data_IF_366768817982
#
_entry.id   IF_366768817982
#
_cell.length_a   1.000
_cell.length_b   1.000
_cell.length_c   1.000
_cell.angle_alpha   90.00
_cell.angle_beta   90.00
_cell.angle_gamma   90.00
#
_symmetry.space_group_name_H-M   'P 1'
#
loop_
_entity.id
_entity.type
_entity.pdbx_description
1 polymer ?
#
# COMPACT_ATOMS: atom_id res chain seq x y z
N UNK A 1 50.21 -39.91 -49.23
CA UNK A 1 49.96 -40.07 -51.11
C UNK A 1 48.53 -39.47 -50.64
N UNK A 2 48.19 -38.49 -51.87
CA UNK A 2 47.07 -38.19 -52.20
C UNK A 2 45.96 -38.50 -52.38
N UNK A 3 45.07 -37.64 -52.50
CA UNK A 3 43.53 -37.53 -53.62
C UNK A 3 42.17 -37.57 -52.52
N UNK A 4 41.08 -36.47 -52.62
CA UNK A 4 40.88 -35.38 -53.45
C UNK A 4 39.72 -35.23 -53.30
N UNK A 5 39.43 -34.03 -53.13
CA UNK A 5 37.97 -32.96 -53.16
C UNK A 5 37.54 -33.91 -54.51
N UNK A 6 35.87 -33.15 -54.26
CA UNK A 6 34.78 -33.17 -55.05
C UNK A 6 33.71 -33.06 -53.92
N UNK A 7 32.75 -32.14 -53.74
CA UNK A 7 31.36 -32.02 -54.12
C UNK A 7 30.29 -32.71 -54.05
N UNK A 8 29.46 -31.97 -52.97
CA UNK A 8 28.19 -32.42 -52.76
C UNK A 8 26.88 -31.47 -52.52
N UNK A 9 26.84 -30.28 -53.77
CA UNK A 9 25.86 -29.06 -53.21
C UNK A 9 24.64 -30.17 -52.80
N UNK A 10 23.90 -29.59 -51.60
CA UNK A 10 22.80 -29.82 -50.97
C UNK A 10 22.15 -28.42 -51.03
N UNK A 11 20.96 -28.01 -51.92
CA UNK A 11 20.05 -27.30 -51.69
C UNK A 11 19.11 -26.82 -50.50
N UNK A 12 19.48 -25.76 -49.80
CA UNK A 12 18.64 -25.20 -48.82
C UNK A 12 17.55 -24.66 -49.33
N UNK A 13 16.08 -25.49 -49.30
CA UNK A 13 15.18 -24.95 -48.75
C UNK A 13 14.79 -24.13 -48.40
N UNK A 14 14.65 -22.96 -48.46
CA UNK A 14 14.36 -21.59 -47.33
C UNK A 14 12.92 -21.79 -47.60
N UNK A 15 12.55 -22.42 -46.05
CA UNK A 15 11.02 -22.15 -45.65
C UNK A 15 11.47 -20.77 -44.55
N UNK A 16 10.91 -19.56 -45.17
CA UNK A 16 10.07 -18.64 -44.61
C UNK A 16 9.44 -18.47 -43.07
N UNK A 17 9.73 -18.42 -42.21
CA UNK A 17 9.12 -18.66 -41.09
C UNK A 17 8.46 -17.39 -41.27
N UNK A 18 6.98 -17.18 -41.83
CA UNK A 18 6.01 -16.15 -41.75
C UNK A 18 5.96 -16.12 -39.73
N UNK A 19 6.62 -14.95 -39.23
CA UNK A 19 6.43 -14.35 -37.82
C UNK A 19 4.58 -13.68 -37.84
N UNK A 20 3.75 -14.32 -37.44
CA UNK A 20 2.43 -13.95 -37.33
C UNK A 20 2.45 -12.63 -36.04
N UNK A 21 2.52 -11.80 -36.01
CA UNK A 21 2.65 -10.84 -35.16
C UNK A 21 1.26 -10.86 -34.90
N UNK A 22 0.79 -11.54 -33.97
CA UNK A 22 -0.55 -11.48 -33.08
C UNK A 22 -0.38 -9.85 -32.45
N UNK A 23 -0.72 -9.17 -33.07
CA UNK A 23 -1.27 -7.57 -32.91
C UNK A 23 -2.16 -7.85 -31.40
N UNK A 24 -1.44 -8.07 -29.91
CA UNK A 24 -2.51 -7.92 -29.31
C UNK A 24 -3.51 -6.54 -29.10
N UNK A 25 -4.11 -6.52 -29.42
CA UNK A 25 -5.22 -5.59 -29.34
C UNK A 25 -5.40 -4.86 -27.95
N UNK A 26 -5.16 -4.05 -27.53
CA UNK A 26 -4.91 -3.39 -26.56
C UNK A 26 -6.32 -3.32 -26.70
N UNK A 27 -6.52 -4.24 -24.67
CA UNK A 27 -8.85 -3.94 -24.83
C UNK A 27 -8.94 -2.32 -24.25
N UNK A 28 -10.49 -1.73 -24.77
CA UNK A 28 -10.09 -0.54 -24.51
C UNK A 28 -10.15 -0.07 -23.03
N UNK A 29 -9.69 0.14 -22.77
CA UNK A 29 -9.63 1.28 -21.36
C UNK A 29 -10.91 1.76 -20.83
N UNK A 30 -11.53 0.75 -19.49
CA UNK A 30 -12.54 0.94 -19.15
C UNK A 30 -12.48 2.02 -18.32
N UNK A 31 -13.30 3.14 -18.46
CA UNK A 31 -13.35 4.76 -17.88
C UNK A 31 -14.22 4.75 -17.12
N UNK A 32 -13.83 4.73 -15.89
CA UNK A 32 -14.93 4.71 -14.31
C UNK A 32 -15.23 6.26 -14.31
N UNK A 33 -16.07 7.16 -14.12
CA UNK A 33 -16.18 8.35 -13.63
C UNK A 33 -15.69 8.36 -12.21
N UNK A 34 -14.65 9.56 -12.10
CA UNK A 34 -14.50 9.75 -10.55
C UNK A 34 -15.18 10.48 -9.89
N UNK A 35 -15.74 10.37 -8.94
CA UNK A 35 -16.60 10.99 -7.64
C UNK A 35 -15.88 11.76 -6.98
N UNK A 36 -15.89 13.30 -7.40
CA UNK A 36 -16.04 14.34 -5.91
C UNK A 36 -15.76 13.95 -4.51
N UNK A 37 -15.04 13.82 -3.60
CA UNK A 37 -14.94 13.39 -2.25
C UNK A 37 -15.23 14.97 -1.62
N UNK A 38 -14.34 15.69 -1.95
CA UNK A 38 -13.56 16.96 -1.06
C UNK A 38 -12.94 18.16 -2.10
N UNK A 39 -13.52 19.18 -1.95
CA UNK A 39 -12.32 20.43 -2.03
C UNK A 39 -11.31 20.76 -1.20
N UNK A 40 -11.28 20.25 0.04
CA UNK A 40 -10.15 20.99 0.77
C UNK A 40 -9.31 19.94 1.42
N UNK A 41 -8.67 18.92 0.13
CA UNK A 41 -8.02 17.63 0.58
C UNK A 41 -6.59 18.83 0.96
N UNK A 42 -5.94 17.89 2.14
CA UNK A 42 -4.70 18.37 2.41
C UNK A 42 -3.62 17.98 1.20
N UNK A 43 -2.44 18.39 1.30
CA UNK A 43 -1.20 17.99 0.26
C UNK A 43 -0.51 16.36 0.45
N UNK A 44 -1.52 15.69 1.62
CA UNK A 44 -1.51 14.39 1.85
C UNK A 44 -2.59 13.79 2.13
N UNK A 45 -3.68 14.10 1.55
CA UNK A 45 -5.48 13.76 1.64
C UNK A 45 -5.63 12.09 1.66
N UNK A 46 -4.88 11.49 0.82
CA UNK A 46 -4.75 9.95 0.60
C UNK A 46 -4.06 8.90 1.25
N UNK A 47 -2.39 9.78 1.30
CA UNK A 47 -1.38 9.30 2.27
C UNK A 47 -2.15 8.65 3.56
N UNK A 48 -1.18 7.90 3.91
CA UNK A 48 -0.09 6.64 3.20
C UNK A 48 -0.56 5.26 3.00
N UNK A 49 0.25 4.98 1.99
CA UNK A 49 -0.08 3.18 1.60
C UNK A 49 -0.22 2.21 2.74
N UNK A 50 0.01 1.84 3.30
CA UNK A 50 0.26 1.54 4.54
C UNK A 50 -0.97 1.44 5.46
N UNK A 51 -1.09 3.20 5.59
CA UNK A 51 -2.69 3.33 6.19
C UNK A 51 -3.64 2.93 5.20
N UNK A 52 -4.45 1.80 5.83
CA UNK A 52 -5.91 1.54 4.91
C UNK A 52 -7.08 3.24 5.26
N UNK A 53 -7.94 3.30 3.49
CA UNK A 53 -9.09 4.33 3.89
C UNK A 53 -10.13 4.19 3.59
N UNK A 54 -10.21 2.35 3.43
CA UNK A 54 -11.15 2.07 2.32
C UNK A 54 -12.08 0.80 2.91
N UNK A 55 -13.51 0.89 3.32
CA UNK A 55 -13.94 -0.45 4.20
C UNK A 55 -15.33 -0.51 3.41
N UNK A 56 -15.30 -1.82 3.06
CA UNK A 56 -16.93 -2.07 2.61
C UNK A 56 -17.64 -3.07 3.48
N UNK A 57 -18.61 -2.82 3.79
CA UNK A 57 -19.39 -3.35 4.75
C UNK A 57 -21.00 -3.74 3.97
N UNK A 58 -20.92 -5.20 3.59
CA UNK A 58 -22.04 -5.51 3.25
C UNK A 58 -22.55 -4.26 1.72
N UNK A 59 -23.31 -3.54 1.35
CA UNK A 59 -24.09 -2.58 0.51
C UNK A 59 -23.38 -0.97 0.59
N UNK A 60 -22.50 -0.76 1.83
CA UNK A 60 -21.69 0.26 2.06
C UNK A 60 -20.19 -0.01 2.14
N UNK A 61 -20.12 1.18 1.21
CA UNK A 61 -18.41 1.88 1.34
C UNK A 61 -17.87 2.66 2.25
N UNK A 62 -17.30 2.76 3.17
CA UNK A 62 -16.64 3.65 4.08
C UNK A 62 -15.20 4.43 3.75
N UNK A 63 -15.33 5.75 2.92
CA UNK A 63 -13.89 6.15 2.94
C UNK A 63 -13.98 7.73 3.59
N UNK A 64 -12.35 7.00 4.16
CA UNK A 64 -11.78 8.52 4.81
C UNK A 64 -10.50 9.14 4.20
N UNK A 65 -10.40 10.33 4.80
CA UNK A 65 -9.17 11.09 3.99
C UNK A 65 -9.02 12.07 5.49
N UNK A 66 -8.22 12.79 4.66
CA UNK A 66 -7.67 14.76 5.40
C UNK A 66 -7.78 15.62 4.58
N UNK A 67 -8.64 16.44 5.11
CA UNK A 67 -8.30 17.42 4.56
C UNK A 67 -7.26 18.35 5.37
N UNK A 68 -7.77 19.62 4.85
CA UNK A 68 -7.26 20.82 5.77
C UNK A 68 -7.74 22.02 5.11
N UNK A 69 -8.60 22.53 6.51
CA UNK A 69 -9.37 23.95 6.28
C UNK A 69 -8.85 25.13 6.95
N UNK A 70 -9.27 26.22 6.95
CA UNK A 70 -8.90 27.61 7.63
C UNK A 70 -8.35 26.88 9.24
N UNK A 71 -8.76 26.41 9.50
CA UNK A 71 -8.83 25.83 11.48
C UNK A 71 -7.67 24.69 11.63
N UNK A 72 -7.31 24.34 10.39
CA UNK A 72 -6.56 23.10 10.51
C UNK A 72 -6.75 22.00 9.87
N UNK A 73 -5.79 20.87 10.12
CA UNK A 73 -6.16 19.66 9.25
C UNK A 73 -7.63 18.86 10.44
N UNK A 74 -8.39 18.05 9.51
CA UNK A 74 -9.38 17.12 9.91
C UNK A 74 -9.69 16.05 9.25
N UNK A 75 -9.83 14.84 10.01
CA UNK A 75 -10.35 13.64 9.79
C UNK A 75 -11.62 13.66 8.73
N UNK A 76 -11.73 13.37 8.06
CA UNK A 76 -12.97 13.05 6.80
C UNK A 76 -13.63 11.95 6.80
N UNK A 77 -14.62 11.66 7.03
CA UNK A 77 -15.56 10.28 6.08
C UNK A 77 -16.71 10.47 5.07
N UNK A 78 -16.73 9.99 3.95
CA UNK A 78 -18.16 9.33 3.62
C UNK A 78 -18.48 7.92 3.15
N UNK A 79 -19.54 7.87 3.41
CA UNK A 79 -20.22 6.87 3.11
C UNK A 79 -20.85 6.56 1.60
N UNK A 80 -20.83 5.53 0.87
CA UNK A 80 -21.12 5.29 -0.34
C UNK A 80 -22.52 4.21 -0.19
N UNK A 81 -23.54 4.28 -0.23
CA UNK A 81 -24.81 3.45 -0.45
C UNK A 81 -24.36 2.85 -2.11
N UNK A 82 -24.48 1.26 -1.92
CA UNK A 82 -24.02 0.59 -3.41
C UNK A 82 -24.88 0.24 -4.41
N UNK A 83 -26.30 0.45 -3.09
CA UNK A 83 -27.08 0.24 -4.47
C UNK A 83 -28.07 1.46 -4.67
N UNK A 84 -27.70 2.36 -4.58
CA UNK A 84 -28.51 3.56 -5.63
C UNK A 84 -26.96 4.58 -5.71
N UNK A 85 -25.76 3.89 -5.56
CA UNK A 85 -24.37 4.49 -5.93
C UNK A 85 -24.87 6.46 -5.12
N UNK A 86 -25.58 6.94 -4.23
CA UNK A 86 -25.13 7.89 -3.65
C UNK A 86 -24.25 8.13 -2.29
N UNK A 87 -23.57 9.43 -2.24
CA UNK A 87 -22.67 9.60 -1.19
C UNK A 87 -23.68 10.04 -0.09
N UNK A 88 -23.23 9.39 1.15
CA UNK A 88 -23.80 10.45 2.37
C UNK A 88 -23.33 11.73 2.35
N UNK A 89 -23.43 13.07 3.41
CA UNK A 89 -22.86 14.26 3.45
C UNK A 89 -21.23 13.94 4.26
N UNK A 90 -20.22 14.89 4.41
CA UNK A 90 -19.05 14.69 4.94
C UNK A 90 -19.12 14.67 6.43
N UNK A 91 -18.64 13.77 6.97
CA UNK A 91 -18.57 13.57 8.59
C UNK A 91 -17.08 13.99 8.92
N UNK A 92 -16.67 14.59 10.40
CA UNK A 92 -15.64 14.59 10.70
C UNK A 92 -15.68 13.31 11.73
N UNK A 93 -14.30 12.66 11.70
CA UNK A 93 -13.80 12.18 12.84
C UNK A 93 -12.95 12.45 13.85
N UNK A 94 -12.29 13.65 13.31
CA UNK A 94 -11.12 14.08 14.23
C UNK A 94 -10.64 15.19 13.80
N UNK A 95 -9.88 15.72 14.98
CA UNK A 95 -8.37 16.52 14.24
C UNK A 95 -7.20 16.03 13.83
N UNK A 96 -6.33 16.15 13.37
CA UNK A 96 -4.81 16.20 12.91
C UNK A 96 -3.81 17.28 13.41
N UNK A 97 -2.82 16.68 13.47
CA UNK A 97 -1.78 18.06 13.62
C UNK A 97 -1.08 18.43 12.40
N UNK A 98 -1.09 17.82 11.53
CA UNK A 98 -0.11 18.25 10.07
C UNK A 98 -0.76 17.56 8.70
N UNK A 99 -0.18 17.48 7.92
CA UNK A 99 -1.13 17.04 6.64
C UNK A 99 0.07 14.99 6.65
N UNK A 100 0.38 14.79 8.00
CA UNK A 100 0.48 13.25 8.11
C UNK A 100 -0.71 12.63 9.04
N UNK A 101 -1.11 13.19 9.55
CA UNK A 101 -2.15 12.94 10.24
C UNK A 101 -3.05 11.91 9.83
N UNK A 102 -3.27 11.23 8.55
CA UNK A 102 -4.01 10.69 7.87
C UNK A 102 -4.49 9.14 8.53
N UNK A 103 -5.69 9.06 8.19
CA UNK A 103 -6.37 7.62 9.04
C UNK A 103 -6.13 6.92 8.73
N UNK A 104 -5.91 5.51 9.19
CA UNK A 104 -5.66 4.53 9.34
C UNK A 104 -7.23 3.39 9.50
N UNK A 105 -8.23 2.73 8.71
CA UNK A 105 -9.03 2.34 8.98
C UNK A 105 -9.61 0.96 8.95
N UNK A 106 -10.28 0.06 9.90
CA UNK A 106 -10.53 -1.33 9.67
C UNK A 106 -12.17 -1.32 10.53
N UNK A 107 -12.42 -2.91 10.41
CA UNK A 107 -13.74 -3.07 10.56
C UNK A 107 -13.65 -4.08 11.33
N UNK A 108 -14.71 -4.38 12.49
CA UNK A 108 -14.82 -5.37 13.72
C UNK A 108 -16.06 -6.79 12.58
N UNK A 109 -16.09 -7.38 13.47
CA UNK A 109 -16.94 -8.82 13.40
C UNK A 109 -18.67 -8.22 13.47
N UNK A 110 -18.91 -7.54 14.21
CA UNK A 110 -20.02 -6.63 14.67
C UNK A 110 -20.32 -5.36 13.23
N UNK A 111 -18.91 -5.22 12.57
CA UNK A 111 -19.46 -4.16 11.67
C UNK A 111 -19.00 -2.76 12.30
N UNK A 112 -18.41 -2.78 13.19
CA UNK A 112 -18.27 -1.20 13.91
C UNK A 112 -16.87 -0.47 13.25
N UNK A 113 -16.47 0.39 12.95
CA UNK A 113 -15.62 1.19 12.03
C UNK A 113 -14.61 1.52 13.28
N UNK A 114 -13.28 1.16 12.56
CA UNK A 114 -12.45 1.74 13.91
C UNK A 114 -10.95 2.54 13.01
N UNK A 115 -11.01 3.81 13.59
CA UNK A 115 -10.19 4.29 13.09
C UNK A 115 -9.25 4.80 14.09
N UNK A 116 -7.71 4.90 13.72
CA UNK A 116 -6.65 5.65 14.22
C UNK A 116 -6.07 6.65 13.38
N UNK A 117 -5.75 8.08 14.37
CA UNK A 117 -5.32 9.05 13.31
C UNK A 117 -4.34 10.19 14.18
N UNK A 118 -4.41 11.26 13.76
CA UNK A 118 -3.90 12.52 14.33
C UNK A 118 -2.16 12.52 13.99
N UNK A 119 -1.51 11.42 14.48
CA UNK A 119 -0.03 12.04 14.85
C UNK A 119 1.22 12.00 14.10
N UNK A 120 2.46 13.18 14.38
CA UNK A 120 3.11 13.45 13.74
C UNK A 120 4.50 13.88 14.67
N UNK A 121 4.93 12.19 15.32
CA UNK A 121 5.32 12.54 16.65
C UNK A 121 4.78 12.49 17.60
N UNK A 122 3.45 12.24 17.93
CA UNK A 122 2.53 12.68 18.53
C UNK A 122 1.78 11.42 19.43
N UNK A 123 1.08 11.36 20.63
CA UNK A 123 0.32 10.62 20.62
C UNK A 123 -0.97 10.09 19.33
N UNK A 124 -1.40 8.73 19.17
CA UNK A 124 -2.71 8.57 18.38
C UNK A 124 -3.52 8.95 19.12
N UNK A 125 -4.70 9.12 18.12
CA UNK A 125 -6.15 9.08 18.52
C UNK A 125 -7.48 7.99 17.82
N UNK A 126 -8.11 7.56 19.00
CA UNK A 126 -8.50 6.19 17.95
C UNK A 126 -9.82 6.80 18.53
N UNK A 127 -10.81 6.06 17.87
CA UNK A 127 -12.30 6.51 17.46
C UNK A 127 -13.14 5.17 17.09
N UNK A 128 -14.24 4.48 17.88
CA UNK A 128 -15.04 3.66 17.06
C UNK A 128 -15.93 3.98 16.76
N UNK A 129 -17.02 3.79 15.39
CA UNK A 129 -18.06 3.85 15.09
C UNK A 129 -19.45 3.44 16.03
N UNK A 130 -20.68 4.47 16.49
CA UNK A 130 -20.89 3.83 17.47
C UNK A 130 -22.38 3.37 17.16
N UNK A 131 -21.82 2.97 15.58
CA UNK A 131 -23.42 2.16 15.16
C UNK A 131 -22.78 1.14 13.81
N UNK A 132 -22.89 -0.38 13.72
CA UNK A 132 -22.21 -1.08 12.94
C UNK A 132 -22.49 -0.14 11.71
N UNK A 133 -21.78 -0.57 10.57
CA UNK A 133 -22.19 0.70 9.26
C UNK A 133 -22.23 1.50 9.14
N UNK A 134 -22.13 2.41 10.19
CA UNK A 134 -22.68 3.63 10.17
C UNK A 134 -21.24 4.66 10.55
N UNK A 135 -21.00 5.30 9.73
CA UNK A 135 -19.76 6.80 9.88
C UNK A 135 -20.66 7.76 10.66
N UNK A 136 -21.47 7.85 10.79
CA UNK A 136 -22.13 9.65 10.99
C UNK A 136 -21.51 9.82 12.77
N UNK A 137 -21.65 9.03 12.90
CA UNK A 137 -21.11 9.46 14.75
C UNK A 137 -20.06 8.33 15.20
N UNK A 138 -19.48 9.17 16.04
CA UNK A 138 -18.27 8.46 16.47
C UNK A 138 -18.01 8.18 18.38
N UNK A 139 -17.72 7.32 18.95
CA UNK A 139 -17.26 7.10 20.39
C UNK A 139 -16.49 8.56 20.79
N UNK A 140 -16.24 9.31 22.02
CA UNK A 140 -15.03 9.48 22.65
C UNK A 140 -13.37 9.17 22.20
N UNK A 141 -12.50 10.33 22.30
CA UNK A 141 -11.54 10.44 21.62
C UNK A 141 -10.42 9.75 22.77
N UNK A 142 -9.83 8.42 22.37
CA UNK A 142 -8.99 7.81 23.21
C UNK A 142 -7.42 8.37 22.55
N UNK A 143 -6.52 8.76 23.44
CA UNK A 143 -5.46 8.91 23.47
C UNK A 143 -4.76 7.81 23.72
N UNK A 144 -3.28 7.20 22.93
CA UNK A 144 -2.51 6.47 23.76
C UNK A 144 -0.88 6.99 22.79
N UNK A 145 0.06 5.81 23.33
CA UNK A 145 1.01 6.05 23.12
C UNK A 145 2.14 7.26 22.72
N UNK A 146 3.56 7.47 22.74
CA UNK A 146 4.10 8.63 22.45
C UNK A 146 5.24 8.72 21.50
N UNK A 147 5.43 10.28 20.77
CA UNK A 147 5.98 9.99 19.48
C UNK A 147 6.01 9.50 17.88
N UNK A 148 4.35 8.61 17.98
CA UNK A 148 4.59 7.88 16.74
C UNK A 148 4.14 8.16 15.47
N UNK A 149 4.49 7.75 14.69
CA UNK A 149 3.82 7.98 13.08
C UNK A 149 3.36 6.96 12.31
N UNK A 150 2.62 7.13 11.17
CA UNK A 150 2.36 5.96 10.34
C UNK A 150 1.93 4.70 10.27
N UNK A 151 0.08 4.60 10.59
CA UNK A 151 -0.19 3.67 11.36
C UNK A 151 -0.74 2.51 10.42
N UNK A 152 -0.55 1.05 10.52
CA UNK A 152 -0.81 0.39 9.82
C UNK A 152 -1.63 -0.50 10.95
N UNK A 153 -3.33 -0.63 10.07
CA UNK A 153 -4.16 -0.81 11.47
C UNK A 153 -4.87 -2.34 10.95
N UNK A 154 -5.07 -3.18 11.38
CA UNK A 154 -5.40 -4.50 11.01
C UNK A 154 -6.82 -5.08 12.12
N UNK A 155 -7.48 -5.07 11.78
CA UNK A 155 -8.69 -6.10 13.05
C UNK A 155 -8.48 -7.68 13.04
N UNK A 156 -8.40 -8.49 13.92
CA UNK A 156 -8.21 -9.92 14.10
C UNK A 156 -9.58 -10.66 13.92
N UNK A 157 -9.48 -11.83 14.42
CA UNK A 157 -10.70 -12.75 14.04
C UNK A 157 -11.52 -12.72 15.68
N UNK A 158 -11.20 -12.03 16.63
CA UNK A 158 -11.65 -11.78 17.97
C UNK A 158 -12.17 -10.49 18.16
N UNK A 159 -11.76 -9.64 17.21
CA UNK A 159 -12.42 -8.01 17.04
C UNK A 159 -11.06 -7.75 18.04
N UNK A 160 -9.90 -8.16 18.43
CA UNK A 160 -8.81 -7.29 18.65
C UNK A 160 -8.20 -6.66 17.57
N UNK A 161 -8.03 -5.44 18.08
CA UNK A 161 -7.00 -4.45 16.54
C UNK A 161 -6.00 -4.71 17.11
N UNK A 162 -5.15 -4.73 15.65
CA UNK A 162 -3.56 -4.99 15.90
C UNK A 162 -3.27 -3.56 14.85
N UNK A 163 -2.13 -3.08 15.57
CA UNK A 163 -1.69 -1.92 15.23
C UNK A 163 0.38 -2.11 15.10
N UNK A 164 0.30 -1.79 13.90
CA UNK A 164 2.23 -1.16 14.05
C UNK A 164 2.35 0.84 13.87
N UNK A 165 3.40 0.87 14.29
CA UNK A 165 3.71 2.25 13.96
C UNK A 165 4.91 2.58 14.76
N UNK A 166 5.59 3.30 13.62
CA UNK A 166 6.95 4.24 13.80
C UNK A 166 7.17 4.53 15.11
N UNK A 167 7.99 4.66 15.98
CA UNK A 167 8.27 5.31 17.23
C UNK A 167 9.65 6.30 16.86
N UNK A 168 9.87 7.64 16.97
CA UNK A 168 10.83 8.50 16.58
C UNK A 168 11.94 8.83 18.28
N UNK A 169 13.08 9.19 18.23
CA UNK A 169 13.55 9.23 19.43
C UNK A 169 14.72 10.34 19.13
N UNK A 170 15.13 11.12 19.71
CA UNK A 170 16.13 12.56 19.35
C UNK A 170 17.46 11.45 19.66
N UNK A 171 17.83 10.75 20.75
CA UNK A 171 18.93 10.22 21.00
C UNK A 171 19.03 8.39 21.03
N UNK A 172 18.08 8.07 20.34
CA UNK A 172 18.37 6.59 20.51
C UNK A 172 17.82 6.14 18.83
N UNK A 173 18.04 4.91 18.35
CA UNK A 173 17.61 4.17 16.99
C UNK A 173 15.94 4.80 17.15
N UNK A 174 16.03 4.90 16.04
CA UNK A 174 14.25 4.50 15.97
C UNK A 174 13.36 3.31 15.51
N UNK A 175 12.27 3.26 16.10
CA UNK A 175 12.20 1.60 15.94
C UNK A 175 10.23 1.77 15.68
N UNK A 176 9.79 0.10 15.00
CA UNK A 176 8.41 0.06 14.90
C UNK A 176 8.15 -0.28 15.77
N UNK A 177 6.82 -0.61 16.91
CA UNK A 177 6.25 -0.78 17.87
C UNK A 177 4.80 -1.85 17.04
N UNK A 178 5.02 -2.64 17.90
CA UNK A 178 3.46 -3.19 18.47
C UNK A 178 2.37 -2.72 18.91
N UNK A 179 1.04 -2.54 18.64
CA UNK A 179 0.04 -2.13 19.35
C UNK A 179 -0.67 -3.52 19.35
N UNK A 180 -1.78 -3.24 20.71
CA UNK A 180 -2.94 -4.36 20.30
C UNK A 180 -3.83 -3.11 21.51
N UNK A 181 -5.70 -4.20 20.69
CA UNK A 181 -6.73 -3.10 22.25
C UNK A 181 -7.30 -4.57 22.03
N UNK A 182 -7.35 -5.10 22.83
CA UNK A 182 -8.70 -6.25 22.80
C UNK A 182 -10.42 -5.12 23.27
N UNK A 183 -11.49 -6.55 22.66
CA UNK A 183 -12.79 -5.84 23.05
C UNK A 183 -12.65 -5.09 24.26
N UNK A 184 -13.15 -4.49 24.60
CA UNK A 184 -13.45 -3.26 25.60
C UNK A 184 -12.16 -2.90 26.87
N UNK A 185 -11.28 -2.99 25.88
CA UNK A 185 -9.62 -2.60 27.10
C UNK A 185 -9.19 -1.82 26.17
N UNK A 186 -7.84 -0.85 26.75
CA UNK A 186 -7.39 0.16 26.26
C UNK A 186 -6.20 -0.67 25.66
N UNK A 187 -5.72 0.55 24.61
CA UNK A 187 -4.61 0.28 24.10
C UNK A 187 -3.13 -0.40 25.05
N UNK A 188 -2.46 -1.19 24.38
CA UNK A 188 -1.63 -1.85 24.91
C UNK A 188 -0.03 -1.70 23.98
N UNK A 189 1.05 -1.67 24.28
CA UNK A 189 2.22 -2.05 23.34
C UNK A 189 2.51 -3.67 23.79
N UNK A 190 2.39 -4.13 22.44
CA UNK A 190 3.22 -5.43 22.74
C UNK A 190 4.60 -5.79 22.88
N UNK A 191 4.81 -5.07 21.82
CA UNK A 191 6.60 -5.03 22.09
C UNK A 191 6.97 -4.04 20.49
N UNK A 192 8.43 -3.79 21.16
CA UNK A 192 9.55 -3.32 19.91
C UNK A 192 9.67 -4.76 18.83
N UNK A 193 8.97 -4.52 17.59
CA UNK A 193 9.63 -5.30 16.31
C UNK A 193 10.35 -5.14 15.08
N UNK A 194 10.63 -3.69 15.32
CA UNK A 194 11.76 -3.72 14.53
C UNK A 194 12.51 -2.05 15.17
N UNK A 195 13.93 -2.03 15.27
CA UNK A 195 14.44 -1.29 14.83
C UNK A 195 15.75 -0.46 14.46
N UNK A 196 16.26 0.86 13.64
CA UNK A 196 17.32 0.83 13.34
C UNK A 196 18.35 0.41 14.33
N UNK A 197 19.48 0.44 13.19
CA UNK A 197 20.73 0.05 13.49
C UNK A 197 21.81 1.38 14.16
N UNK A 198 21.05 2.88 13.26
CA UNK A 198 21.94 4.02 13.71
C UNK A 198 20.32 4.62 14.34
N UNK A 199 21.04 6.07 14.99
CA UNK A 199 20.71 6.77 15.59
C UNK A 199 20.71 8.12 14.75
N UNK A 200 19.50 8.79 14.26
CA UNK A 200 18.59 9.51 13.67
C UNK A 200 18.00 9.31 13.02
N UNK A 201 17.88 9.88 11.72
CA UNK A 201 16.34 9.83 10.99
C UNK A 201 16.30 8.62 10.38
N UNK A 202 15.35 7.66 10.74
CA UNK A 202 15.32 6.32 9.81
C UNK A 202 13.56 6.71 9.60
N UNK A 203 13.06 5.52 8.24
CA UNK A 203 11.83 5.51 7.62
C UNK A 203 11.31 4.18 7.52
N UNK A 204 10.59 3.56 8.53
CA UNK A 204 9.60 2.20 8.21
C UNK A 204 8.77 2.47 7.36
N UNK A 205 8.79 1.96 6.50
CA UNK A 205 7.01 2.09 5.50
C UNK A 205 7.33 0.44 5.83
N UNK A 206 5.97 -0.20 6.78
CA UNK A 206 5.12 -1.43 7.18
C UNK A 206 3.94 -1.29 6.61
N UNK A 207 3.35 -2.55 6.37
CA UNK A 207 1.96 -3.13 6.08
C UNK A 207 2.08 -4.02 6.50
N UNK A 208 0.20 -4.61 7.07
CA UNK A 208 -0.15 -5.85 7.70
C UNK A 208 -0.52 -6.23 7.07
N UNK A 209 -1.21 -7.32 6.75
CA UNK A 209 -2.17 -8.14 6.07
C UNK A 209 -2.41 -9.62 6.92
N UNK A 210 -3.58 -9.58 7.16
CA UNK A 210 -3.94 -11.06 7.39
C UNK A 210 -3.66 -12.12 6.24
N UNK A 211 -2.92 -13.34 6.85
CA UNK A 211 -3.92 -14.81 6.22
C UNK A 211 -5.03 -15.23 5.86
N UNK A 212 -5.48 -16.13 5.51
CA UNK A 212 -6.78 -17.34 5.58
C UNK A 212 -7.09 -17.30 7.38
N UNK A 213 -8.39 -16.76 7.43
CA UNK A 213 -9.25 -16.55 8.54
C UNK A 213 -8.39 -16.32 9.82
N UNK A 214 -7.54 -15.24 9.44
CA UNK A 214 -6.96 -14.55 10.78
C UNK A 214 -5.99 -15.10 11.33
N UNK A 215 -4.88 -16.25 10.91
CA UNK A 215 -4.43 -17.12 11.91
C UNK A 215 -3.17 -16.44 11.82
N UNK A 216 -2.37 -16.17 10.44
CA UNK A 216 -0.93 -15.58 10.18
C UNK A 216 -1.60 -14.08 9.94
N UNK A 217 -0.66 -13.40 11.05
CA UNK A 217 -0.58 -11.80 10.86
C UNK A 217 1.11 -11.75 9.77
N UNK A 218 0.93 -11.32 8.64
CA UNK A 218 2.05 -11.00 7.58
C UNK A 218 2.28 -9.57 7.88
N UNK A 219 3.83 -9.42 7.58
CA UNK A 219 4.18 -7.83 7.36
C UNK A 219 5.50 -7.64 6.62
N UNK A 220 5.32 -6.69 5.65
CA UNK A 220 6.13 -6.22 4.73
C UNK A 220 6.78 -5.04 5.32
N UNK A 221 7.51 -4.56 4.96
CA UNK A 221 8.39 -3.17 5.40
C UNK A 221 9.62 -2.67 4.59
N UNK A 222 9.68 -1.46 4.52
CA UNK A 222 10.64 -0.71 4.10
C UNK A 222 11.54 -0.61 5.07
N UNK A 223 12.98 -0.59 5.39
CA UNK A 223 13.61 -0.01 6.52
C UNK A 223 14.96 1.06 6.11
N UNK A 224 14.31 2.48 5.80
CA UNK A 224 15.13 3.85 5.46
C UNK A 224 16.31 3.80 6.48
N UNK A 225 17.22 3.95 6.66
CA UNK A 225 18.24 3.99 7.99
C UNK A 225 19.24 5.29 7.22
N UNK A 226 19.49 6.01 7.89
CA UNK A 226 20.65 7.54 7.86
C UNK A 226 20.44 8.06 6.51
N UNK A 227 18.83 8.34 6.04
CA UNK A 227 18.84 9.23 4.92
C UNK A 227 19.08 8.15 4.08
N UNK A 228 18.54 7.31 3.74
CA UNK A 228 18.53 6.42 2.76
C UNK A 228 20.32 6.01 2.52
N UNK A 229 21.56 6.09 3.04
CA UNK A 229 22.41 5.46 2.44
C UNK A 229 21.87 3.86 2.93
N UNK A 230 21.22 3.05 3.75
CA UNK A 230 20.73 1.79 3.72
C UNK A 230 19.67 1.53 3.42
N UNK A 231 18.78 1.32 2.31
CA UNK A 231 17.35 0.99 2.25
C UNK A 231 17.41 -0.84 1.65
N UNK A 232 16.61 -1.46 2.87
CA UNK A 232 16.24 -2.84 2.99
C UNK A 232 14.81 -2.87 2.73
N UNK A 233 14.07 -3.90 1.69
CA UNK A 233 12.62 -4.11 1.47
C UNK A 233 12.60 -5.67 2.15
N UNK A 234 12.12 -6.00 3.32
CA UNK A 234 12.33 -6.95 4.14
C UNK A 234 10.31 -7.76 4.16
N UNK A 235 10.69 -8.78 5.06
CA UNK A 235 9.32 -9.44 5.20
C UNK A 235 9.51 -10.37 6.50
N UNK A 236 8.22 -10.62 7.54
CA UNK A 236 8.43 -10.98 8.60
C UNK A 236 6.99 -11.90 8.57
N UNK A 237 6.55 -12.88 9.62
CA UNK A 237 5.14 -13.09 9.78
C UNK A 237 5.20 -13.61 11.32
N UNK A 238 4.23 -13.86 11.95
CA UNK A 238 3.40 -13.90 13.31
C UNK A 238 2.47 -15.17 13.72
N UNK A 239 2.71 -16.15 14.16
CA UNK A 239 1.71 -17.01 14.50
C UNK A 239 0.83 -17.07 15.61
N UNK A 240 1.65 -15.68 16.35
CA UNK A 240 0.98 -15.82 18.05
C UNK A 240 0.50 -14.06 18.07
N UNK A 241 -0.26 -13.32 17.16
CA UNK A 241 -0.20 -12.13 16.90
C UNK A 241 0.59 -11.09 17.29
N UNK A 242 1.55 -10.84 16.59
CA UNK A 242 2.91 -10.33 16.55
C UNK A 242 3.26 -10.27 17.70
N UNK A 243 3.63 -11.24 18.89
CA UNK A 243 4.48 -11.78 20.10
C UNK A 243 5.99 -11.95 19.62
N UNK A 244 5.91 -12.81 18.75
CA UNK A 244 7.12 -13.61 17.83
C UNK A 244 7.34 -13.41 16.38
N UNK A 245 8.22 -13.44 16.18
CA UNK A 245 7.96 -13.22 14.57
C UNK A 245 9.11 -14.19 13.98
N UNK A 246 8.72 -14.48 12.25
CA UNK A 246 9.40 -15.69 11.89
C UNK A 246 9.92 -15.03 10.43
N UNK A 247 11.13 -15.29 9.65
CA UNK A 247 11.08 -15.07 8.23
C UNK A 247 10.53 -16.38 7.35
N UNK A 248 10.21 -16.43 6.21
CA UNK A 248 9.31 -16.74 5.29
C UNK A 248 10.09 -18.48 5.57
N UNK A 249 11.12 -18.43 5.49
CA UNK A 249 11.04 -19.76 5.96
C UNK A 249 10.91 -20.52 7.36
N UNK A 250 10.40 -19.98 8.43
CA UNK A 250 9.80 -20.26 9.71
C UNK A 250 11.20 -19.83 10.82
N UNK A 251 12.52 -19.52 10.11
CA UNK A 251 13.44 -19.29 10.81
C UNK A 251 12.86 -18.32 11.75
N UNK A 252 13.17 -18.16 13.37
CA UNK A 252 12.35 -17.16 14.62
C UNK A 252 13.75 -16.17 14.08
N UNK A 253 12.98 -15.09 14.04
CA UNK A 253 13.95 -13.57 14.25
C UNK A 253 13.52 -13.00 15.69
N UNK A 254 15.29 -12.88 16.13
CA UNK A 254 15.20 -12.19 17.35
C UNK A 254 14.62 -10.28 17.09
N UNK A 255 14.08 -10.26 18.16
CA UNK A 255 13.40 -8.43 18.05
C UNK A 255 14.31 -7.96 19.27
N UNK A 256 14.59 -6.67 18.83
CA UNK A 256 14.00 -6.08 17.59
C UNK A 256 14.33 -6.74 16.20
N UNK A 257 14.02 -6.80 15.30
CA UNK A 257 14.30 -6.95 14.18
C UNK A 257 15.01 -5.62 13.22
N UNK A 258 16.33 -6.24 12.78
CA UNK A 258 16.93 -4.84 12.31
C UNK A 258 17.01 -5.17 10.51
N UNK A 259 17.76 -4.35 9.83
CA UNK A 259 18.06 -4.65 8.14
C UNK A 259 18.85 -5.66 7.64
N UNK A 260 19.45 -6.17 8.85
CA UNK A 260 20.79 -6.96 8.94
C UNK A 260 20.14 -8.71 9.38
N UNK A 261 18.79 -8.62 10.18
CA UNK A 261 18.39 -9.84 10.59
C UNK A 261 16.78 -9.91 10.12
N UNK A 262 16.38 -9.12 9.53
CA UNK A 262 14.73 -9.29 8.38
C UNK A 262 15.43 -10.28 7.31
N UNK A 263 14.13 -10.88 6.85
CA UNK A 263 14.05 -11.65 5.84
C UNK A 263 14.29 -11.04 4.53
N UNK A 264 14.78 -10.34 3.78
CA UNK A 264 15.49 -9.68 3.10
C UNK A 264 14.33 -9.96 1.98
N UNK A 265 14.00 -8.85 1.06
CA UNK A 265 13.34 -9.33 -0.17
C UNK A 265 14.33 -8.51 -0.85
N UNK A 266 14.72 -7.99 -0.97
CA UNK A 266 15.22 -6.40 -1.49
C UNK A 266 16.22 -5.27 -0.68
N UNK A 267 17.59 -5.07 -1.24
CA UNK A 267 18.69 -4.11 -0.34
C UNK A 267 18.95 -3.24 -1.43
N UNK A 268 19.00 -2.20 -1.13
CA UNK A 268 19.73 -1.03 -1.97
C UNK A 268 20.21 0.17 -0.89
N UNK A 269 20.09 1.50 -1.10
CA UNK A 269 20.68 2.61 -1.06
C UNK A 269 21.91 2.90 -1.18
N UNK A 270 22.23 4.52 -1.11
CA UNK A 270 23.06 5.32 -1.14
C UNK A 270 24.95 4.72 -1.65
N UNK A 271 24.83 4.24 -0.24
CA UNK A 271 26.02 3.76 0.17
C UNK A 271 26.90 2.84 -0.44
N UNK A 272 25.98 2.06 -1.36
CA UNK A 272 26.24 0.88 -2.18
C UNK A 272 25.69 1.24 -3.51
N UNK A 273 25.49 2.28 -4.01
CA UNK A 273 25.33 2.89 -5.41
C UNK A 273 24.13 2.36 -6.09
N UNK A 274 23.05 1.29 -5.19
CA UNK A 274 21.89 0.50 -5.50
C UNK A 274 20.99 1.81 -5.29
N UNK A 275 19.78 1.15 -6.17
CA UNK A 275 18.30 1.73 -6.39
C UNK A 275 17.91 1.93 -4.90
N UNK A 276 17.43 3.15 -5.02
CA UNK A 276 16.75 3.44 -3.86
C UNK A 276 14.69 2.52 -3.85
N UNK A 277 15.04 2.39 -2.75
CA UNK A 277 13.50 1.44 -2.52
C UNK A 277 12.28 2.16 -1.79
N UNK A 278 11.06 1.80 -2.37
CA UNK A 278 10.02 1.95 -1.72
C UNK A 278 8.82 1.24 -1.48
N UNK A 279 8.86 0.83 0.03
CA UNK A 279 7.57 -0.55 0.25
C UNK A 279 6.02 -0.17 -0.34
N UNK A 280 5.54 -0.82 -0.81
CA UNK A 280 3.97 -0.76 -1.11
C UNK A 280 3.40 -1.33 -0.10
N UNK A 281 2.43 -1.88 -0.15
CA UNK A 281 1.89 -2.70 1.12
C UNK A 281 1.78 -4.24 0.80
N UNK A 282 1.11 -5.13 1.52
CA UNK A 282 1.42 -6.69 1.22
C UNK A 282 -0.12 -7.10 1.09
N UNK A 283 -0.41 -8.24 0.05
CA UNK A 283 -1.60 -8.74 -0.16
C UNK A 283 -1.28 -10.57 0.15
N UNK A 284 -2.12 -11.15 0.80
CA UNK A 284 -2.16 -12.47 0.97
C UNK A 284 -2.99 -13.51 0.55
N UNK A 285 -2.58 -14.02 -0.73
CA UNK A 285 -3.64 -14.84 -1.37
C UNK A 285 -4.07 -16.24 -0.20
N UNK A 286 -5.03 -16.75 -0.99
CA UNK A 286 -6.17 -17.45 -0.27
C UNK A 286 -5.49 -19.01 0.10
N UNK A 287 -4.12 -19.57 -0.51
CA UNK A 287 -3.33 -20.59 -0.18
C UNK A 287 -2.36 -19.85 0.80
N UNK A 288 -2.25 -18.80 1.18
CA UNK A 288 -1.62 -18.15 2.38
C UNK A 288 0.13 -17.23 2.28
N UNK A 289 0.24 -17.52 0.74
CA UNK A 289 1.34 -16.94 0.29
C UNK A 289 1.11 -15.30 0.13
N UNK A 290 2.42 -14.76 0.90
CA UNK A 290 2.25 -12.94 0.50
C UNK A 290 2.80 -12.63 -0.69
N UNK A 291 2.36 -11.66 -1.04
CA UNK A 291 2.54 -10.90 -2.59
C UNK A 291 3.05 -9.64 -1.60
N UNK A 292 3.97 -9.11 -1.93
CA UNK A 292 4.61 -8.25 -1.83
C UNK A 292 4.87 -6.76 -2.57
N UNK A 293 4.63 -5.84 -2.63
CA UNK A 293 4.86 -4.37 -3.74
C UNK A 293 6.02 -3.81 -3.12
N UNK A 294 6.90 -3.53 -3.65
CA UNK A 294 7.67 -2.53 -3.59
C UNK A 294 8.40 -1.99 -4.81
N UNK A 295 8.63 -0.83 -4.86
CA UNK A 295 9.59 0.12 -6.12
C UNK A 295 10.85 0.20 -5.67
N UNK A 296 11.85 -0.26 -7.05
CA UNK A 296 13.23 0.39 -7.13
C UNK A 296 13.43 1.12 -8.22
N UNK A 297 13.96 2.33 -7.97
CA UNK A 297 14.37 3.22 -8.51
C UNK A 297 15.87 3.48 -9.09
N UNK A 298 16.39 3.30 -10.13
CA UNK A 298 18.04 3.88 -10.46
C UNK A 298 17.19 4.89 -11.01
N UNK A 299 18.22 6.10 -11.01
CA UNK A 299 17.93 7.14 -12.51
C UNK A 299 18.43 6.61 -13.64
N UNK A 300 17.53 7.34 -14.23
CA UNK A 300 16.42 8.27 -14.79
C UNK A 300 15.04 7.43 -14.64
N UNK A 301 15.09 5.88 -13.93
CA UNK A 301 13.74 4.82 -14.26
C UNK A 301 13.01 4.33 -12.99
N UNK A 302 11.81 4.30 -12.27
CA UNK A 302 11.31 3.10 -11.60
C UNK A 302 11.06 1.86 -11.95
N UNK A 303 10.92 0.98 -11.18
CA UNK A 303 10.39 -0.21 -11.26
C UNK A 303 9.76 -0.62 -10.30
N UNK A 304 8.29 -0.99 -10.32
CA UNK A 304 7.41 -1.52 -9.83
C UNK A 304 7.40 -3.05 -9.85
N UNK A 305 8.21 -3.82 -8.66
CA UNK A 305 7.85 -5.04 -8.20
C UNK A 305 6.98 -5.62 -7.28
N UNK A 306 6.63 -6.41 -7.94
CA UNK A 306 6.00 -8.02 -6.86
C UNK A 306 7.04 -9.27 -6.84
N UNK A 307 6.75 -8.94 -5.15
CA UNK A 307 7.46 -10.43 -4.92
C UNK A 307 6.95 -11.42 -4.18
N UNK A 308 7.21 -12.58 -4.65
CA UNK A 308 6.43 -13.71 -3.60
C UNK A 308 7.27 -14.50 -3.56
N UNK A 309 7.06 -15.50 -2.36
CA UNK A 309 8.24 -16.62 -2.20
C UNK A 309 8.17 -17.54 -3.35
N UNK A 310 9.50 -18.44 -3.41
CA UNK A 310 9.74 -18.77 -4.73
C UNK A 310 9.69 -20.70 -4.36
N UNK A 311 8.98 -20.99 -3.29
CA UNK A 311 9.06 -22.26 -3.31
C UNK A 311 10.25 -23.07 -2.14
N UNK A 312 11.65 -21.91 -2.17
CA UNK A 312 12.50 -22.79 -1.59
C UNK A 312 12.91 -21.49 -0.67
N UNK A 313 14.34 -21.18 -1.29
CA UNK A 313 14.99 -19.97 -0.31
C UNK A 313 15.06 -18.65 -0.50
N UNK A 314 14.03 -18.08 -1.62
CA UNK A 314 14.24 -16.99 -2.11
C UNK A 314 13.22 -16.40 -2.14
N UNK A 315 13.11 -15.23 -3.23
CA UNK A 315 12.01 -14.87 -3.86
C UNK A 315 11.92 -14.09 -4.72
N UNK A 316 10.46 -15.14 -5.95
CA UNK A 316 10.31 -14.39 -7.22
C UNK A 316 10.15 -12.92 -7.42
N UNK A 317 10.39 -12.06 -8.02
CA UNK A 317 10.41 -10.75 -8.41
C UNK A 317 9.84 -10.66 -10.32
N UNK A 318 8.90 -10.25 -9.87
CA UNK A 318 7.85 -9.30 -11.52
C UNK A 318 8.39 -7.57 -11.34
N UNK A 319 8.67 -7.52 -12.64
CA UNK A 319 8.39 -6.25 -12.60
C UNK A 319 7.42 -5.88 -13.57
N UNK A 320 6.78 -4.73 -13.43
CA UNK A 320 5.39 -4.58 -14.01
C UNK A 320 5.81 -3.11 -15.13
N UNK A 321 6.69 -2.44 -15.11
CA UNK A 321 7.01 -1.20 -15.68
C UNK A 321 7.23 -1.28 -17.63
N UNK A 322 7.07 -2.75 -17.64
CA UNK A 322 7.54 -3.06 -19.29
C UNK A 322 6.01 -3.17 -19.94
N UNK A 323 5.43 -3.71 -18.99
CA UNK A 323 3.49 -4.11 -19.48
C UNK A 323 3.07 -3.09 -19.40
N UNK A 324 3.19 -1.79 -18.28
CA UNK A 324 2.52 -0.91 -18.29
C UNK A 324 2.71 -0.04 -19.24
N UNK A 325 4.30 0.47 -19.94
CA UNK A 325 4.77 1.03 -21.00
C UNK A 325 3.88 0.52 -22.09
N UNK A 326 4.48 -0.44 -22.57
CA UNK A 326 3.64 -0.63 -23.14
C UNK A 326 1.70 -0.63 -23.47
N UNK A 327 1.25 -0.37 -22.38
CA UNK A 327 -0.34 -0.13 -22.95
C UNK A 327 -0.49 1.04 -22.74
N UNK A 328 0.84 1.95 -21.88
CA UNK A 328 0.43 3.51 -22.09
C UNK A 328 1.82 3.82 -22.47
N UNK A 329 2.21 4.28 -23.75
CA UNK A 329 3.30 4.65 -24.04
C UNK A 329 3.57 5.94 -23.79
N UNK A 330 4.87 6.49 -23.59
CA UNK A 330 5.07 7.81 -22.64
C UNK A 330 5.22 7.77 -21.44
N UNK A 331 4.29 6.78 -20.75
CA UNK A 331 4.19 7.00 -18.77
C UNK A 331 5.36 5.83 -18.80
N UNK A 332 5.47 6.28 -17.37
CA UNK A 332 6.29 5.67 -16.22
C UNK A 332 5.70 5.25 -15.07
N UNK A 333 5.83 4.34 -14.19
CA UNK A 333 5.06 4.09 -13.13
C UNK A 333 6.34 4.43 -11.70
N UNK A 334 5.55 5.13 -11.26
CA UNK A 334 5.63 6.02 -9.89
C UNK A 334 6.29 5.24 -8.86
N UNK A 335 6.82 5.36 -7.67
CA UNK A 335 7.38 4.78 -6.72
C UNK A 335 6.45 4.52 -5.48
N UNK A 336 4.86 4.49 -5.58
CA UNK A 336 4.62 4.43 -4.48
C UNK A 336 2.96 3.59 -5.28
N UNK A 337 2.61 2.51 -4.62
CA UNK A 337 1.62 1.96 -4.81
C UNK A 337 1.45 0.87 -3.94
N UNK A 338 -0.11 0.44 -4.15
CA UNK A 338 -0.57 -0.64 -3.15
C UNK A 338 -0.82 -2.04 -4.14
N UNK A 339 -0.86 -2.81 -3.34
CA UNK A 339 -1.61 -4.13 -3.77
C UNK A 339 -2.90 -4.86 -2.79
N UNK A 340 -3.80 -5.32 -3.46
CA UNK A 340 -5.43 -6.11 -2.59
C UNK A 340 -5.47 -6.85 -3.36
N UNK A 341 -6.03 -8.30 -3.12
CA UNK A 341 -6.24 -9.44 -3.63
C UNK A 341 -7.98 -9.63 -3.33
N UNK A 342 -8.57 -9.75 -4.15
CA UNK A 342 -10.02 -10.04 -3.98
C UNK A 342 -10.42 -11.78 -3.75
N UNK A 343 -11.57 -11.72 -2.97
CA UNK A 343 -11.92 -13.03 -2.94
C UNK A 343 -12.11 -13.97 -4.29
N UNK A 344 -12.13 -13.75 -5.27
CA UNK A 344 -11.55 -14.40 -6.37
C UNK A 344 -10.24 -14.34 -6.72
N UNK A 345 -9.75 -14.26 -6.25
CA UNK A 345 -8.10 -14.38 -6.16
C UNK A 345 -7.36 -13.27 -7.47
N UNK A 346 -8.27 -12.54 -7.68
CA UNK A 346 -7.90 -11.56 -8.75
C UNK A 346 -6.98 -10.49 -7.67
N UNK A 347 -5.87 -10.38 -8.05
CA UNK A 347 -4.51 -9.27 -7.60
C UNK A 347 -4.98 -7.75 -8.46
N UNK A 348 -4.98 -6.59 -7.64
CA UNK A 348 -5.06 -5.57 -7.72
C UNK A 348 -3.87 -4.62 -7.52
N UNK A 349 -3.31 -3.95 -8.23
CA UNK A 349 -2.11 -2.57 -7.90
C UNK A 349 -2.55 -1.31 -8.22
N UNK A 350 -3.01 -0.88 -7.36
CA UNK A 350 -2.85 0.85 -7.90
C UNK A 350 -1.63 1.57 -7.70
N UNK A 351 -1.20 2.21 -8.84
CA UNK A 351 -0.02 2.88 -9.10
C UNK A 351 -0.39 4.24 -9.31
N UNK A 352 0.96 5.39 -8.78
CA UNK A 352 1.27 6.61 -9.33
C UNK A 352 1.84 6.47 -10.71
N UNK A 353 1.60 7.10 -11.96
CA UNK A 353 1.99 7.53 -13.23
C UNK A 353 3.02 8.64 -13.22
N UNK A 354 3.46 8.82 -14.04
CA UNK A 354 4.22 10.25 -14.64
C UNK A 354 4.81 9.98 -16.21
N UNK A 355 4.30 11.34 -16.59
CA UNK A 355 4.64 11.78 -17.78
C UNK A 355 5.20 12.88 -17.72
N UNK A 356 5.63 13.73 -18.71
CA UNK A 356 5.83 14.77 -18.74
C UNK A 356 5.33 16.08 -18.47
N UNK A 357 5.47 16.30 -17.01
CA UNK A 357 4.79 17.54 -16.49
C UNK A 357 3.37 16.89 -15.40
N UNK A 358 3.05 15.80 -15.82
CA UNK A 358 2.18 15.30 -15.68
C UNK A 358 2.19 13.82 -14.49
N UNK A 359 0.76 13.69 -14.07
CA UNK A 359 0.81 12.59 -13.31
C UNK A 359 -0.60 12.04 -13.08
N UNK A 360 -0.78 10.73 -13.09
CA UNK A 360 -1.78 10.21 -13.17
C UNK A 360 -1.79 9.07 -12.38
N UNK A 361 -2.89 8.02 -12.19
CA UNK A 361 -3.45 6.46 -11.73
C UNK A 361 -3.93 5.40 -12.31
N UNK A 362 -2.93 4.83 -12.14
CA UNK A 362 -3.67 3.56 -13.06
C UNK A 362 -3.81 2.90 -11.69
N UNK A 363 -5.17 1.79 -12.34
CA UNK A 363 -4.96 0.71 -11.94
C UNK A 363 -5.20 -0.70 -12.02
N UNK A 364 -4.29 -1.46 -12.01
CA UNK A 364 -3.63 -2.68 -12.83
C UNK A 364 -4.43 -3.87 -12.07
N UNK A 365 -4.75 -4.77 -12.60
CA UNK A 365 -5.38 -6.25 -12.34
C UNK A 365 -4.80 -7.38 -12.94
N UNK A 366 -4.68 -8.94 -12.29
CA UNK A 366 -4.01 -9.71 -12.78
C UNK A 366 -4.79 -11.10 -12.09
N UNK A 367 -4.39 -12.05 -12.74
CA UNK A 367 -5.18 -12.98 -12.29
C UNK A 367 -3.93 -14.48 -12.39
N UNK A 368 -3.15 -14.05 -12.47
CA UNK A 368 -1.79 -14.75 -12.71
C UNK A 368 -0.54 -14.01 -11.61
N UNK A 369 -1.00 -13.60 -10.59
CA UNK A 369 0.04 -12.63 -10.36
C UNK A 369 1.35 -11.83 -11.14
N UNK A 370 0.70 -11.08 -12.15
CA UNK A 370 1.37 -9.93 -12.89
C UNK A 370 1.98 -10.35 -14.03
N UNK A 371 1.63 -11.96 -14.25
CA UNK A 371 2.12 -12.09 -15.70
C UNK A 371 1.51 -11.72 -16.88
N UNK A 372 0.45 -11.41 -16.85
CA UNK A 372 -0.84 -11.10 -17.42
C UNK A 372 -1.45 -9.61 -16.76
N UNK A 373 -1.93 -8.51 -17.07
CA UNK A 373 -2.11 -7.50 -16.78
C UNK A 373 -3.19 -6.51 -17.37
N UNK A 374 -4.36 -6.63 -16.99
CA UNK A 374 -5.06 -5.47 -17.25
C UNK A 374 -4.83 -3.67 -16.99
N UNK A 375 -5.36 -2.79 -17.15
CA UNK A 375 -5.10 -1.25 -17.01
C UNK A 375 -5.66 -0.81 -16.96
N UNK A 376 -6.49 -0.16 -16.19
CA UNK A 376 -7.91 1.33 -16.20
C UNK A 376 -7.09 2.20 -15.52
N UNK A 377 -7.72 3.14 -15.41
CA UNK A 377 -7.27 5.13 -15.91
C UNK A 377 -8.42 5.18 -14.62
N UNK A 378 -8.05 5.23 -13.60
CA UNK A 378 -9.75 5.26 -12.47
C UNK A 378 -9.49 7.05 -12.61
N UNK A 379 -8.64 7.65 -12.80
CA UNK A 379 -8.62 9.06 -13.13
C UNK A 379 -8.92 9.53 -14.02
N UNK A 380 -9.31 8.70 -15.47
CA UNK A 380 -9.75 9.45 -16.45
C UNK A 380 -10.26 11.18 -17.01
N UNK A 381 -11.17 10.74 -16.01
CA UNK A 381 -12.33 12.11 -16.24
C UNK A 381 -12.00 13.60 -15.26
N UNK A 382 -10.54 13.65 -14.58
CA UNK A 382 -10.18 14.50 -13.77
C UNK A 382 -9.18 15.50 -14.34
N UNK A 383 -9.92 16.40 -14.62
CA UNK A 383 -8.89 17.75 -15.19
C UNK A 383 -7.67 17.99 -14.55
N UNK A 384 -7.52 17.52 -13.08
CA UNK A 384 -5.94 18.40 -12.36
C UNK A 384 -4.76 17.32 -12.94
N UNK A 385 -3.38 17.83 -14.12
CA UNK A 385 -2.30 17.18 -13.98
C UNK A 385 -1.68 16.63 -13.67
N UNK A 386 -2.11 16.60 -12.04
CA UNK A 386 -1.15 16.48 -11.10
C UNK A 386 -2.46 15.55 -9.69
N UNK A 387 -2.10 14.05 -10.24
CA UNK A 387 -2.83 13.15 -9.39
C UNK A 387 -2.12 12.10 -8.73
N UNK A 388 -2.22 12.05 -7.63
CA UNK A 388 -1.08 11.19 -6.60
C UNK A 388 -1.54 10.86 -5.54
N UNK A 389 -0.80 9.82 -4.31
CA UNK A 389 -1.08 9.43 -3.54
C UNK A 389 -2.42 8.46 -3.11
N UNK A 390 -2.34 7.51 -4.33
CA UNK A 390 -3.38 6.68 -4.31
C UNK A 390 -3.62 5.77 -3.45
N UNK A 391 -5.15 5.21 -2.86
CA UNK A 391 -5.08 4.62 -1.74
C UNK A 391 -6.00 3.39 -2.19
N UNK A 392 -5.54 2.39 -2.18
CA UNK A 392 -6.50 1.23 -2.79
C UNK A 392 -7.33 0.57 -1.54
N UNK A 393 -8.73 -0.46 -1.85
CA UNK A 393 -9.51 -1.18 -0.39
C UNK A 393 -8.70 -2.78 -0.26
N UNK A 394 -8.58 -2.61 0.69
CA UNK A 394 -7.94 -3.86 1.28
C UNK A 394 -8.25 -4.62 2.32
N UNK A 395 -8.79 -5.94 2.68
CA UNK A 395 -9.19 -6.55 3.62
C UNK A 395 -8.00 -6.49 4.93
N UNK A 396 -8.49 -5.47 5.37
CA UNK A 396 -7.94 -4.83 6.86
C UNK A 396 -8.39 -5.63 7.93
N UNK A 397 -9.62 -6.22 8.33
CA UNK A 397 -10.45 -6.79 9.02
C UNK A 397 -11.69 -7.33 8.57
N UNK A 398 -12.90 -7.35 9.19
CA UNK A 398 -14.39 -8.14 8.66
C UNK A 398 -14.63 -8.11 7.47
N UNK A 399 -14.25 -7.27 6.82
CA UNK A 399 -14.91 -6.70 5.54
C UNK A 399 -13.57 -7.54 4.24
N UNK A 400 -14.58 -8.03 3.34
CA UNK A 400 -14.00 -8.72 1.87
C UNK A 400 -14.02 -7.60 0.56
N UNK A 401 -13.08 -7.69 -0.08
CA UNK A 401 -12.58 -7.00 -1.66
C UNK A 401 -13.60 -7.81 -2.05
N UNK A 402 -14.76 -7.81 -2.78
CA UNK A 402 -15.61 -8.79 -3.80
C UNK A 402 -15.97 -8.56 -5.06
N UNK A 403 -14.70 -7.37 -5.29
CA UNK A 403 -15.01 -7.67 -6.75
C UNK A 403 -13.68 -6.41 -6.85
N UNK A 404 -13.77 -5.67 -7.98
CA UNK A 404 -12.55 -4.27 -8.43
C UNK A 404 -12.77 -3.53 -6.95
N UNK A 405 -11.84 -3.55 -6.59
CA UNK A 405 -11.47 -2.38 -4.94
C UNK A 405 -12.08 -0.94 -5.47
N UNK A 406 -12.03 -0.74 -4.70
CA UNK A 406 -12.44 1.05 -4.64
C UNK A 406 -10.71 1.64 -4.84
N UNK A 407 -10.99 3.09 -5.29
CA UNK A 407 -9.78 3.64 -4.96
C UNK A 407 -9.61 5.32 -4.80
N UNK A 408 -9.23 5.84 -3.44
CA UNK A 408 -9.43 6.81 -3.74
C UNK A 408 -7.71 8.06 -3.61
N UNK A 409 -7.78 9.20 -4.14
CA UNK A 409 -6.70 10.31 -4.39
C UNK A 409 -6.63 11.19 -4.62
N UNK A 410 -5.58 12.05 -4.18
CA UNK A 410 -5.43 13.54 -4.73
C UNK A 410 -5.03 13.99 -5.77
N UNK A 411 -5.72 14.98 -6.18
CA UNK A 411 -5.58 15.79 -7.25
C UNK A 411 -5.22 17.01 -6.69
N UNK A 412 -3.96 17.65 -7.60
CA UNK A 412 -4.25 19.58 -7.27
C UNK A 412 -2.31 19.89 -7.13
N UNK A 413 -2.25 20.38 -6.01
CA UNK A 413 -0.70 20.62 -5.76
C UNK A 413 -0.33 20.00 -4.37
N UNK A 414 0.94 19.32 -4.06
CA UNK A 414 1.60 18.86 -3.00
C UNK A 414 1.71 19.84 -1.50
N UNK A 415 1.61 21.15 -1.85
CA UNK A 415 2.52 22.08 -0.77
C UNK A 415 3.69 21.77 -0.62
N UNK A 416 4.63 22.68 0.06
CA UNK A 416 5.66 22.68 0.40
C UNK A 416 5.91 22.64 2.19
N UNK A 417 5.30 22.94 3.14
CA UNK A 417 5.21 22.59 3.91
C UNK A 417 4.02 21.52 4.43
N UNK A 418 4.51 21.28 6.24
CA UNK A 418 3.55 20.00 6.76
C UNK A 418 2.15 20.70 7.21
N UNK A 419 2.43 21.95 7.33
CA UNK A 419 0.90 22.90 8.03
C UNK A 419 0.49 23.24 6.82
N UNK A 420 0.61 23.44 5.60
CA UNK A 420 0.20 24.08 4.73
C UNK A 420 -1.10 24.02 4.60
N UNK A 421 -2.24 24.70 4.77
CA UNK A 421 -3.75 24.56 4.03
C UNK A 421 -3.82 25.03 2.50
N UNK A 422 -4.06 23.63 1.91
CA UNK A 422 -4.28 23.33 0.57
C UNK A 422 -5.58 23.05 0.00
N UNK A 423 -6.25 23.81 -0.73
CA UNK A 423 -7.59 23.43 -1.50
C UNK A 423 -7.49 22.17 -2.89
N UNK A 424 -6.89 21.00 -2.76
CA UNK A 424 -6.68 19.88 -3.11
C UNK A 424 -8.12 19.37 -3.37
N UNK A 425 -8.60 18.50 -4.65
CA UNK A 425 -9.73 17.57 -4.69
C UNK A 425 -9.38 16.13 -4.42
N UNK A 426 -10.13 15.85 -3.50
CA UNK A 426 -10.31 14.26 -3.37
C UNK A 426 -11.12 13.65 -4.09
N UNK A 427 -10.93 12.60 -4.97
CA UNK A 427 -11.64 11.83 -6.10
C UNK A 427 -11.88 10.60 -5.47
N UNK A 428 -12.48 9.33 -5.60
CA UNK A 428 -13.06 8.23 -5.32
C UNK A 428 -13.48 7.95 -6.93
N UNK A 429 -12.83 6.47 -7.14
CA UNK A 429 -13.29 5.85 -8.27
C UNK A 429 -13.39 4.09 -8.23
#
# INVERSE_FOLDING_TARGET
MMMNRRDALAVLAGGTLSLANAELSAAPTKVHAAALLSRSGSGRATAYAEANKIVTVGDKTHVTWLDSIKDGFRVRVRTLDRKNGQWSKTWTVGPARDNHGGPSLTVDSRGHLHVVYFPHHHPFRYRASLKPNDASAWSDEVEFGRKLTYPTLVCGADDTLYMTARRSYGKMPWTVEMWKKPVGKDWEMVGTILRSRAVGYSHFQEALAWGPDHKRLHLSVRIHENRGAVEVVGYMFSDDFGKTWRGRNGRPLVQPVSAETIDVIASGGRVEGKSSHKCGTIAVTDDGKPVVLYSASNSPGAEMILATPDGKSGWQRRGLAAAVSKTWPGWSIGPAAEVSINRKGTMYVVAAMASEGQNDVALISSKDLGRTIEIERPAAGVKQDKKWLANLERATGHHQVNGRPGVIFTAGTRGKGNTDILSNDVFWA
#
